data_IF_380819114710
#
_entry.id   IF_380819114710
#
_cell.length_a   1.000
_cell.length_b   1.000
_cell.length_c   1.000
_cell.angle_alpha   90.00
_cell.angle_beta   90.00
_cell.angle_gamma   90.00
#
_symmetry.space_group_name_H-M   'P 1'
#
loop_
_entity.id
_entity.type
_entity.pdbx_description
1 polymer ?
#
# COMPACT_ATOMS: atom_id res chain seq x y z
N UNK A 1 -28.76 21.10 -32.16
CA UNK A 1 -28.36 20.41 -30.85
C UNK A 1 -28.54 21.68 -29.98
N UNK A 2 -29.28 21.01 -28.76
CA UNK A 2 -30.15 22.18 -27.94
C UNK A 2 -29.11 22.72 -26.90
N UNK A 3 -29.23 23.73 -26.61
CA UNK A 3 -28.02 24.85 -25.85
C UNK A 3 -27.52 24.00 -24.68
N UNK A 4 -28.52 23.10 -24.04
CA UNK A 4 -28.40 22.50 -22.77
C UNK A 4 -27.45 21.72 -22.81
N UNK A 5 -27.23 20.61 -24.37
CA UNK A 5 -26.29 19.54 -25.04
C UNK A 5 -24.58 20.35 -24.89
N UNK A 6 -24.87 21.62 -25.51
CA UNK A 6 -23.37 22.40 -25.09
C UNK A 6 -22.45 22.95 -24.53
N UNK A 7 -23.54 22.93 -23.28
CA UNK A 7 -23.47 23.38 -21.99
C UNK A 7 -22.95 22.11 -21.13
N UNK A 8 -23.01 20.91 -21.38
CA UNK A 8 -22.77 19.72 -20.90
C UNK A 8 -21.56 19.27 -21.69
N UNK A 9 -21.48 19.57 -22.65
CA UNK A 9 -20.19 19.46 -23.57
C UNK A 9 -18.94 20.46 -23.16
N UNK A 10 -19.47 21.68 -22.41
CA UNK A 10 -18.46 22.46 -22.16
C UNK A 10 -17.80 22.35 -20.99
N UNK A 11 -18.67 21.88 -19.59
CA UNK A 11 -18.72 21.60 -18.54
C UNK A 11 -17.62 19.90 -18.47
N UNK A 12 -17.88 19.42 -19.40
CA UNK A 12 -17.09 18.16 -19.42
C UNK A 12 -15.88 18.56 -19.89
N UNK A 13 -15.35 19.51 -21.05
CA UNK A 13 -14.33 19.78 -21.09
C UNK A 13 -13.36 20.74 -19.93
N UNK A 14 -14.65 21.63 -19.40
CA UNK A 14 -13.68 22.35 -17.83
C UNK A 14 -13.04 21.21 -16.87
N UNK A 15 -13.77 20.00 -16.63
CA UNK A 15 -13.46 19.40 -15.63
C UNK A 15 -11.91 18.62 -16.66
N UNK A 16 -11.92 18.22 -17.24
CA UNK A 16 -10.24 17.76 -17.81
C UNK A 16 -9.30 19.08 -17.39
N UNK A 17 -9.81 20.33 -17.28
CA UNK A 17 -8.39 21.29 -17.11
C UNK A 17 -7.83 21.38 -16.11
N UNK A 18 -8.10 20.49 -14.39
CA UNK A 18 -7.72 20.67 -12.95
C UNK A 18 -6.66 19.66 -12.86
N UNK A 19 -5.65 19.29 -13.67
CA UNK A 19 -4.59 19.17 -12.86
C UNK A 19 -3.47 18.23 -13.91
N UNK A 20 -2.36 18.77 -14.76
CA UNK A 20 -1.58 18.77 -15.78
C UNK A 20 -2.16 18.20 -16.90
N UNK A 21 -1.36 18.72 -17.78
CA UNK A 21 -1.42 18.50 -19.09
C UNK A 21 -0.25 17.65 -19.41
N UNK A 22 -0.25 16.18 -20.24
CA UNK A 22 0.59 15.77 -20.29
C UNK A 22 1.14 15.28 -21.61
N UNK A 23 1.39 15.90 -22.51
CA UNK A 23 1.47 16.09 -23.97
C UNK A 23 2.07 14.58 -24.89
N UNK A 24 1.39 13.99 -25.19
CA UNK A 24 2.38 12.82 -26.18
C UNK A 24 2.13 11.49 -25.52
N UNK A 25 1.58 11.12 -24.48
CA UNK A 25 1.34 9.46 -24.14
C UNK A 25 -0.24 9.22 -24.02
N UNK A 26 -1.01 8.57 -24.37
CA UNK A 26 -2.35 8.01 -24.48
C UNK A 26 -2.29 7.99 -22.73
N UNK A 27 -3.04 9.14 -22.09
CA UNK A 27 -2.73 9.06 -20.48
C UNK A 27 -4.14 7.29 -20.60
N UNK A 28 -3.78 7.02 -19.70
CA UNK A 28 -5.22 6.34 -18.90
C UNK A 28 -5.73 6.81 -18.41
N UNK A 29 -7.51 6.49 -18.42
CA UNK A 29 -8.16 7.34 -17.58
C UNK A 29 -7.77 7.55 -16.19
N UNK A 30 -7.84 8.57 -15.83
CA UNK A 30 -7.97 9.37 -14.10
C UNK A 30 -8.35 8.42 -12.96
N UNK A 31 -7.79 8.09 -12.53
CA UNK A 31 -7.80 6.84 -11.24
C UNK A 31 -8.76 7.58 -10.41
N UNK A 32 -8.64 8.97 -10.52
CA UNK A 32 -9.56 9.45 -9.98
C UNK A 32 -11.07 9.37 -9.99
N UNK A 33 -12.18 9.18 -9.71
CA UNK A 33 -13.65 8.83 -9.89
C UNK A 33 -14.25 10.37 -9.03
N UNK A 34 -15.45 11.06 -10.06
CA UNK A 34 -15.51 12.39 -9.07
C UNK A 34 -17.13 11.51 -7.85
N UNK A 35 -16.91 12.30 -7.07
CA UNK A 35 -18.00 11.94 -5.96
C UNK A 35 -19.30 11.83 -6.80
N UNK A 36 -20.24 11.29 -6.09
CA UNK A 36 -21.67 10.70 -6.55
C UNK A 36 -22.39 9.51 -6.42
N UNK A 37 -23.36 9.36 -6.57
CA UNK A 37 -24.47 7.73 -5.86
C UNK A 37 -23.68 6.84 -6.81
N UNK A 38 -22.51 6.91 -7.67
CA UNK A 38 -21.86 6.16 -8.96
C UNK A 38 -21.04 5.36 -7.88
N UNK A 39 -20.46 5.83 -6.76
CA UNK A 39 -19.82 5.42 -5.52
C UNK A 39 -19.59 4.23 -4.70
N UNK A 40 -21.14 4.39 -4.68
CA UNK A 40 -21.37 3.30 -3.62
C UNK A 40 -21.55 1.95 -4.10
N UNK A 41 -22.07 2.21 -5.90
CA UNK A 41 -22.25 0.77 -6.78
C UNK A 41 -20.63 0.50 -6.80
N UNK A 42 -19.67 1.47 -7.38
CA UNK A 42 -18.60 1.06 -7.38
C UNK A 42 -17.37 0.60 -6.56
N UNK A 43 -17.96 0.84 -5.22
CA UNK A 43 -17.59 0.16 -3.76
C UNK A 43 -18.00 -1.07 -3.76
N UNK A 44 -19.93 -1.13 -3.86
CA UNK A 44 -19.79 -2.66 -3.94
C UNK A 44 -19.90 -3.52 -4.83
N UNK A 45 -19.36 -3.34 -5.97
CA UNK A 45 -18.89 -3.78 -7.15
C UNK A 45 -17.60 -4.49 -7.09
N UNK A 46 -17.04 -3.52 -6.48
CA UNK A 46 -15.17 -3.83 -5.92
C UNK A 46 -15.73 -4.72 -4.79
N UNK A 47 -16.52 -5.27 -4.22
CA UNK A 47 -16.82 -5.98 -3.03
C UNK A 47 -16.73 -5.50 -1.98
N UNK A 48 -16.53 -4.37 -1.64
CA UNK A 48 -16.72 -3.63 -0.07
C UNK A 48 -18.08 -3.58 0.63
N UNK A 49 -17.34 -3.94 1.93
CA UNK A 49 -18.90 -4.27 2.45
C UNK A 49 -19.35 -3.02 3.55
N UNK A 50 -20.61 -2.74 3.33
CA UNK A 50 -21.26 -1.52 3.78
C UNK A 50 -21.06 -1.97 5.36
N UNK A 51 -20.35 -0.95 6.11
CA UNK A 51 -20.18 -0.52 7.45
C UNK A 51 -21.32 -0.77 8.69
N UNK A 52 -21.08 -2.27 9.41
CA UNK A 52 -22.48 -2.35 10.19
C UNK A 52 -22.65 -1.27 11.21
N UNK A 53 -22.50 -0.08 11.42
CA UNK A 53 -22.69 1.14 12.08
C UNK A 53 -22.15 2.46 11.18
N UNK A 54 -23.17 3.33 11.55
CA UNK A 54 -22.81 4.49 11.09
C UNK A 54 -21.98 5.30 11.62
N UNK A 55 -20.73 5.48 10.90
CA UNK A 55 -19.23 6.12 11.23
C UNK A 55 -19.67 7.73 12.30
N UNK A 56 -20.86 8.88 11.63
CA UNK A 56 -21.36 9.76 12.11
C UNK A 56 -21.16 9.52 13.60
N UNK A 57 -22.30 8.47 14.13
CA UNK A 57 -22.50 7.95 15.06
C UNK A 57 -21.29 7.75 16.08
N UNK A 58 -20.77 6.75 15.39
CA UNK A 58 -19.19 6.25 16.23
C UNK A 58 -18.76 7.57 16.53
N UNK A 59 -18.29 8.65 15.85
CA UNK A 59 -17.46 9.64 15.96
C UNK A 59 -18.22 10.36 17.07
N UNK A 60 -19.34 10.43 16.96
CA UNK A 60 -20.15 10.95 18.13
C UNK A 60 -19.66 10.80 19.51
N UNK A 61 -19.86 9.61 19.22
CA UNK A 61 -19.80 8.56 20.58
C UNK A 61 -18.63 8.83 21.54
N UNK A 62 -17.60 8.94 20.45
CA UNK A 62 -15.93 9.00 20.79
C UNK A 62 -16.19 10.47 21.76
N UNK A 63 -16.27 11.74 20.89
CA UNK A 63 -16.78 12.80 21.22
C UNK A 63 -17.30 13.34 22.88
N UNK A 64 -18.66 12.85 22.91
CA UNK A 64 -19.14 12.69 23.86
C UNK A 64 -18.56 11.69 25.41
N UNK A 65 -17.76 11.15 24.81
CA UNK A 65 -16.93 10.10 25.99
C UNK A 65 -15.48 10.68 26.66
N UNK A 66 -15.97 11.15 27.83
CA UNK A 66 -14.47 11.26 28.73
C UNK A 66 -13.45 10.13 28.52
N UNK A 67 -13.72 8.88 28.12
CA UNK A 67 -12.89 8.07 28.83
C UNK A 67 -12.28 7.79 27.45
N UNK A 68 -12.99 7.46 26.20
CA UNK A 68 -12.85 6.68 25.11
C UNK A 68 -11.40 7.40 24.77
N UNK A 69 -11.80 8.77 24.26
CA UNK A 69 -10.70 9.91 23.85
C UNK A 69 -9.05 9.49 24.30
N UNK A 70 -8.66 9.59 26.15
CA UNK A 70 -7.56 8.93 26.64
C UNK A 70 -7.27 7.46 25.80
N UNK A 71 -7.84 6.33 26.20
CA UNK A 71 -8.21 5.19 25.48
C UNK A 71 -7.46 4.92 24.39
N UNK A 72 -8.36 6.09 23.41
CA UNK A 72 -7.67 5.74 22.02
C UNK A 72 -6.43 6.69 21.84
N UNK A 73 -6.41 7.66 22.55
CA UNK A 73 -4.66 8.16 22.16
C UNK A 73 -3.71 7.28 22.66
N UNK A 74 -3.86 6.69 23.80
CA UNK A 74 -2.89 5.59 24.67
C UNK A 74 -2.76 4.51 23.04
N UNK A 75 -3.48 4.21 23.03
CA UNK A 75 -3.34 3.42 21.35
C UNK A 75 -2.23 3.73 20.41
N UNK A 76 -2.95 4.89 19.85
CA UNK A 76 -1.78 5.74 19.03
C UNK A 76 -0.51 5.68 19.02
N UNK A 77 -0.94 6.09 20.64
CA UNK A 77 1.04 6.43 20.62
C UNK A 77 1.82 5.32 21.26
N UNK A 78 1.02 4.08 22.35
CA UNK A 78 1.75 2.32 22.33
C UNK A 78 2.43 1.80 21.25
N UNK A 79 1.29 2.03 20.18
CA UNK A 79 1.28 1.01 19.00
C UNK A 79 2.29 1.85 17.81
N UNK A 80 1.56 2.87 17.32
CA UNK A 80 2.31 3.53 16.06
C UNK A 80 2.62 4.56 16.31
N UNK A 81 3.28 5.60 17.86
CA UNK A 81 4.18 6.69 17.82
C UNK A 81 5.26 6.07 18.28
N UNK A 82 5.90 4.71 18.32
CA UNK A 82 7.09 4.12 18.39
C UNK A 82 7.92 4.10 16.89
N UNK A 83 6.89 4.18 15.79
CA UNK A 83 7.54 4.29 14.46
C UNK A 83 7.36 3.26 14.07
N UNK A 84 8.32 2.39 12.98
CA UNK A 84 8.52 1.14 12.35
C UNK A 84 9.80 0.90 12.04
N UNK A 85 10.04 -0.99 11.30
CA UNK A 85 11.24 -1.05 11.69
C UNK A 85 10.73 -1.96 10.28
N UNK A 86 12.18 -2.11 9.72
CA UNK A 86 12.03 -3.15 7.76
C UNK A 86 12.53 -4.24 8.62
N UNK A 87 11.74 -5.32 8.53
CA UNK A 87 12.54 -7.10 8.96
C UNK A 87 12.89 -7.91 7.51
N UNK A 88 13.92 -8.03 6.86
CA UNK A 88 14.35 -8.25 5.62
C UNK A 88 13.43 -10.06 5.57
N UNK A 89 13.29 -10.45 4.49
CA UNK A 89 12.33 -11.69 4.11
C UNK A 89 13.08 -12.96 4.91
N UNK A 90 14.66 -12.78 4.46
CA UNK A 90 15.51 -14.03 5.30
C UNK A 90 16.25 -13.06 6.15
N UNK A 91 16.76 -13.36 7.44
CA UNK A 91 17.51 -13.31 8.41
C UNK A 91 18.32 -14.11 8.08
N UNK A 92 19.44 -12.94 7.50
CA UNK A 92 21.53 -13.53 7.53
C UNK A 92 21.68 -13.86 8.79
N UNK A 93 21.46 -13.50 9.73
CA UNK A 93 21.97 -13.29 10.92
C UNK A 93 21.93 -14.53 11.92
N UNK A 94 21.23 -15.03 11.28
CA UNK A 94 20.62 -16.43 12.07
C UNK A 94 21.69 -17.76 11.68
N UNK A 95 21.86 -18.51 12.76
CA UNK A 95 22.66 -19.97 12.44
C UNK A 95 21.84 -20.57 11.29
N UNK A 96 20.75 -20.67 10.89
CA UNK A 96 19.99 -21.36 10.16
C UNK A 96 19.73 -20.81 8.54
N UNK A 97 20.69 -20.03 8.63
CA UNK A 97 20.51 -18.93 7.14
C UNK A 97 21.33 -19.27 6.17
N UNK A 98 22.06 -20.43 6.07
CA UNK A 98 22.23 -20.87 4.89
C UNK A 98 21.44 -22.32 4.42
N UNK A 99 21.25 -22.94 5.33
CA UNK A 99 19.87 -23.76 5.19
C UNK A 99 18.45 -23.14 4.86
N UNK A 100 17.99 -22.05 5.19
CA UNK A 100 17.12 -21.50 4.70
C UNK A 100 17.93 -20.76 3.27
N UNK A 101 18.70 -20.16 2.58
CA UNK A 101 18.94 -19.82 1.01
C UNK A 101 19.12 -21.66 0.24
N UNK A 102 19.86 -22.33 1.14
CA UNK A 102 19.33 -23.76 0.32
C UNK A 102 17.94 -24.36 -0.36
N UNK A 103 16.84 -24.14 0.65
CA UNK A 103 15.59 -24.21 0.67
C UNK A 103 15.35 -23.72 -0.40
N UNK A 104 15.65 -22.16 -0.40
CA UNK A 104 14.73 -21.44 -1.59
C UNK A 104 15.95 -21.51 -2.73
N UNK A 105 16.67 -21.56 -2.91
CA UNK A 105 17.49 -22.63 -4.24
C UNK A 105 17.00 -23.71 -5.05
N UNK A 106 16.68 -24.94 -3.83
CA UNK A 106 16.20 -26.02 -3.73
C UNK A 106 14.43 -25.60 -4.51
N UNK A 107 13.86 -24.70 -3.76
CA UNK A 107 12.34 -24.73 -4.14
C UNK A 107 12.35 -23.84 -5.42
N UNK A 108 13.27 -22.96 -6.27
CA UNK A 108 13.20 -22.29 -7.03
C UNK A 108 13.65 -23.40 -8.13
N UNK A 109 14.80 -24.31 -8.29
CA UNK A 109 14.81 -25.40 -9.22
C UNK A 109 13.92 -26.46 -9.06
N UNK A 110 13.19 -26.77 -8.15
CA UNK A 110 12.00 -27.78 -8.06
C UNK A 110 10.60 -27.36 -9.10
N UNK A 111 10.43 -26.13 -8.90
CA UNK A 111 9.64 -25.07 -9.37
C UNK A 111 9.51 -25.10 -11.09
N UNK A 112 10.79 -25.08 -11.45
CA UNK A 112 11.53 -24.74 -12.81
C UNK A 112 11.74 -26.11 -13.61
N UNK A 113 11.43 -27.22 -12.53
CA UNK A 113 11.65 -28.65 -13.06
C UNK A 113 10.14 -28.85 -13.30
N UNK A 114 9.16 -28.31 -12.87
CA UNK A 114 7.73 -28.84 -12.90
C UNK A 114 7.01 -27.87 -13.88
N UNK A 115 7.90 -26.95 -14.11
CA UNK A 115 7.41 -26.12 -15.06
C UNK A 115 7.85 -26.42 -16.79
N UNK A 116 8.96 -27.29 -16.66
CA UNK A 116 9.49 -28.11 -17.86
C UNK A 116 10.07 -26.72 -18.71
N UNK A 117 11.16 -25.75 -17.84
CA UNK A 117 12.01 -25.25 -18.02
C UNK A 117 13.49 -25.42 -18.32
N UNK A 118 13.65 -26.45 -17.76
CA UNK A 118 14.86 -27.08 -17.60
C UNK A 118 15.37 -28.43 -18.19
N UNK A 119 15.85 -28.72 -19.06
CA UNK A 119 15.87 -30.19 -19.81
C UNK A 119 17.17 -31.03 -19.57
N UNK A 120 18.32 -30.85 -18.57
CA UNK A 120 18.97 -31.21 -18.12
C UNK A 120 18.58 -31.43 -16.22
N UNK A 121 18.68 -32.84 -16.09
CA UNK A 121 18.83 -33.20 -14.64
C UNK A 121 19.86 -31.90 -13.69
N UNK A 122 19.60 -30.75 -12.91
CA UNK A 122 20.55 -29.94 -12.34
C UNK A 122 20.32 -30.76 -10.97
N UNK A 123 21.58 -31.01 -9.90
CA UNK A 123 21.68 -31.39 -8.78
C UNK A 123 20.29 -30.67 -8.26
N UNK A 124 18.97 -31.15 -7.70
CA UNK A 124 17.86 -30.41 -6.70
C UNK A 124 18.93 -29.59 -5.75
N UNK A 125 19.47 -30.22 -4.92
CA UNK A 125 20.38 -29.84 -3.94
C UNK A 125 21.71 -28.97 -4.37
N UNK A 126 22.05 -27.92 -3.80
CA UNK A 126 22.64 -26.84 -3.94
C UNK A 126 24.09 -27.32 -3.39
N UNK A 127 25.35 -26.72 -3.95
CA UNK A 127 26.35 -26.78 -3.10
C UNK A 127 26.79 -25.93 -2.27
N UNK A 128 27.54 -26.21 -1.29
CA UNK A 128 28.13 -25.11 -0.78
C UNK A 128 28.73 -23.66 -1.29
N UNK A 129 29.06 -23.65 -2.16
CA UNK A 129 29.75 -22.26 -3.09
C UNK A 129 28.14 -21.78 -3.89
N UNK A 130 27.49 -22.46 -4.30
CA UNK A 130 25.89 -22.29 -4.34
C UNK A 130 25.39 -21.26 -3.46
N UNK A 131 24.91 -22.07 -2.53
CA UNK A 131 24.57 -21.04 -0.97
C UNK A 131 25.45 -19.88 -0.50
N UNK A 132 27.06 -20.10 -0.79
CA UNK A 132 27.68 -18.63 -0.21
C UNK A 132 27.40 -17.81 -1.61
N UNK A 133 26.92 -18.08 -2.98
CA UNK A 133 27.29 -16.60 -3.72
C UNK A 133 25.65 -16.34 -3.79
N UNK A 134 24.91 -17.41 -3.92
CA UNK A 134 23.31 -16.79 -3.35
C UNK A 134 23.27 -16.02 -2.12
N UNK A 135 23.78 -16.53 -1.27
CA UNK A 135 23.44 -15.67 0.00
C UNK A 135 23.97 -14.45 0.06
N UNK A 136 25.17 -14.02 -0.93
CA UNK A 136 25.99 -12.67 -0.98
C UNK A 136 24.83 -11.88 -1.67
N UNK A 137 23.96 -12.49 -2.63
CA UNK A 137 23.37 -11.57 -3.68
C UNK A 137 21.91 -11.26 -2.84
N UNK A 138 21.90 -11.88 -2.11
CA UNK A 138 20.70 -12.18 -1.79
C UNK A 138 20.91 -10.81 -0.66
N UNK A 139 21.95 -10.58 0.35
CA UNK A 139 22.40 -9.81 1.06
C UNK A 139 22.65 -8.21 0.45
N UNK A 140 22.80 -8.48 -0.79
CA UNK A 140 23.14 -7.68 -1.25
C UNK A 140 21.92 -6.64 -1.67
N UNK A 141 20.83 -7.56 -2.34
CA UNK A 141 19.69 -7.11 -2.39
C UNK A 141 19.14 -6.76 -1.59
N UNK A 142 18.84 -7.21 -0.58
CA UNK A 142 18.06 -6.63 1.08
C UNK A 142 18.42 -5.22 0.99
N UNK A 143 19.97 -5.45 1.06
CA UNK A 143 20.64 -4.12 1.28
C UNK A 143 19.94 -2.60 0.10
N UNK A 144 20.09 -3.01 -0.89
CA UNK A 144 19.22 -2.17 -1.51
C UNK A 144 17.69 -2.04 -1.45
N UNK A 145 17.08 -2.77 -1.19
CA UNK A 145 15.60 -3.00 -0.82
C UNK A 145 15.20 -1.83 0.22
N UNK A 146 15.77 -2.40 1.25
CA UNK A 146 16.10 -1.78 2.76
C UNK A 146 16.29 -0.38 2.20
N UNK A 147 17.12 0.28 1.90
CA UNK A 147 17.73 1.55 1.59
C UNK A 147 16.38 2.11 0.62
N UNK A 148 15.76 1.32 -0.46
CA UNK A 148 14.93 2.16 -1.24
C UNK A 148 13.62 2.49 -0.26
N UNK A 149 13.34 1.50 0.45
CA UNK A 149 12.19 1.43 1.16
C UNK A 149 12.06 2.55 2.90
N UNK A 150 13.19 2.58 2.97
CA UNK A 150 13.35 3.74 4.25
C UNK A 150 13.66 5.31 3.55
N UNK A 151 14.11 4.84 2.38
CA UNK A 151 13.99 6.42 1.55
C UNK A 151 12.50 7.23 1.02
N UNK A 152 11.70 5.67 0.57
CA UNK A 152 10.28 5.96 0.49
C UNK A 152 9.33 6.39 1.34
N UNK A 153 9.43 5.61 2.76
CA UNK A 153 8.44 5.80 3.80
C UNK A 153 8.96 7.31 4.63
N UNK A 154 10.15 7.89 4.40
CA UNK A 154 10.60 8.79 4.87
C UNK A 154 9.69 10.44 3.90
N UNK A 155 9.77 9.97 3.04
CA UNK A 155 9.01 10.83 2.00
C UNK A 155 7.49 10.70 1.11
N UNK A 156 7.08 9.78 1.70
CA UNK A 156 5.74 8.95 0.70
C UNK A 156 4.88 9.52 1.24
N UNK A 157 4.68 10.84 2.37
CA UNK A 157 3.77 11.79 2.79
C UNK A 157 4.04 13.29 2.66
N UNK A 158 3.34 13.91 2.02
CA UNK A 158 3.79 15.30 2.10
C UNK A 158 3.32 16.05 3.27
N UNK A 159 2.54 16.24 3.71
CA UNK A 159 1.98 16.71 5.14
C UNK A 159 2.59 16.91 6.52
N UNK A 160 2.54 15.42 6.34
CA UNK A 160 2.91 14.62 7.79
C UNK A 160 4.14 13.36 7.25
N UNK A 161 4.68 13.30 8.55
CA UNK A 161 5.34 11.61 8.79
C UNK A 161 4.11 10.36 8.56
N UNK A 162 4.95 9.36 8.00
CA UNK A 162 4.88 8.06 8.13
C UNK A 162 4.02 7.29 9.48
N UNK A 163 4.97 7.97 10.67
CA UNK A 163 4.31 8.06 11.48
C UNK A 163 3.30 8.19 12.20
N UNK A 164 2.70 9.53 11.64
CA UNK A 164 1.79 10.35 11.72
C UNK A 164 0.56 10.18 11.08
N UNK A 165 0.61 9.77 10.11
CA UNK A 165 -0.07 8.72 8.98
C UNK A 165 -0.65 7.79 9.91
N UNK A 166 0.26 6.84 10.10
CA UNK A 166 -0.13 5.73 11.23
C UNK A 166 -1.00 5.84 12.02
N UNK A 167 -0.49 7.02 13.24
CA UNK A 167 -1.38 7.26 14.01
C UNK A 167 -2.85 7.70 14.20
N UNK A 168 -2.74 8.69 12.83
CA UNK A 168 -4.17 9.16 12.52
C UNK A 168 -5.13 7.56 12.56
N UNK A 169 -4.38 7.23 11.37
CA UNK A 169 -4.83 5.79 10.85
C UNK A 169 -5.40 4.80 12.05
N UNK A 170 -5.02 4.82 13.26
CA UNK A 170 -5.10 4.35 14.35
C UNK A 170 -6.22 4.54 15.22
N UNK A 171 -6.31 5.99 15.35
CA UNK A 171 -7.52 6.79 15.67
C UNK A 171 -8.81 6.47 15.04
N UNK A 172 -8.49 6.42 13.68
CA UNK A 172 -9.68 5.76 12.58
C UNK A 172 -10.22 4.45 12.84
N UNK A 173 -9.39 3.43 13.03
CA UNK A 173 -9.54 2.46 13.53
C UNK A 173 -10.24 1.81 14.97
N UNK A 174 -9.84 2.58 15.84
CA UNK A 174 -10.31 2.67 17.20
C UNK A 174 -11.47 3.43 17.42
N UNK A 175 -12.01 4.60 16.56
CA UNK A 175 -13.23 5.36 16.55
C UNK A 175 -14.30 4.54 15.75
N UNK A 176 -14.24 4.57 14.71
CA UNK A 176 -15.04 3.88 13.24
C UNK A 176 -15.44 2.66 12.97
N UNK A 177 -13.67 1.87 13.11
CA UNK A 177 -14.04 0.58 12.74
C UNK A 177 -12.87 0.44 11.72
N UNK A 178 -12.67 1.37 10.82
CA UNK A 178 -12.21 1.40 9.62
C UNK A 178 -10.99 2.84 9.65
N UNK A 179 -10.19 2.19 8.31
CA UNK A 179 -8.88 2.95 8.52
C UNK A 179 -8.66 3.25 6.90
N UNK A 180 -8.62 4.36 5.97
CA UNK A 180 -8.06 4.09 4.56
C UNK A 180 -7.21 5.00 4.08
N UNK A 181 -6.10 4.45 3.22
CA UNK A 181 -5.32 4.98 2.37
C UNK A 181 -5.62 5.29 0.84
N UNK A 182 -5.07 6.08 0.61
CA UNK A 182 -5.12 6.63 -0.68
C UNK A 182 -3.69 6.73 -1.51
N UNK A 183 -3.60 5.32 -1.98
CA UNK A 183 -2.51 4.97 -2.77
C UNK A 183 -1.97 5.79 -4.39
N UNK A 184 -1.16 6.84 -4.84
CA UNK A 184 -1.23 7.54 -6.06
C UNK A 184 0.06 6.85 -6.27
N UNK A 185 0.24 6.42 -7.53
CA UNK A 185 1.38 5.79 -8.32
C UNK A 185 1.57 6.34 -9.57
N UNK A 186 2.58 6.58 -10.30
CA UNK A 186 3.27 7.26 -11.63
C UNK A 186 2.93 6.81 -12.55
N UNK A 187 3.15 7.53 -13.73
CA UNK A 187 2.56 6.99 -15.42
C UNK A 187 3.74 5.88 -15.41
N UNK A 188 4.74 5.04 -14.39
CA UNK A 188 4.71 3.71 -14.90
C UNK A 188 4.46 2.61 -13.64
N UNK A 189 3.28 3.28 -12.81
CA UNK A 189 2.33 1.97 -12.09
C UNK A 189 3.33 2.00 -10.43
N UNK A 190 4.39 3.06 -10.38
CA UNK A 190 4.88 2.97 -9.20
C UNK A 190 4.29 3.39 -8.37
N UNK A 191 4.49 2.90 -6.28
CA UNK A 191 3.79 3.96 -5.42
C UNK A 191 4.63 4.89 -5.54
N UNK A 192 4.01 6.38 -5.49
CA UNK A 192 4.99 7.31 -4.88
C UNK A 192 4.36 8.33 -4.15
N UNK A 193 2.96 8.08 -3.25
CA UNK A 193 2.78 8.87 -2.44
C UNK A 193 1.46 7.86 -1.85
N UNK A 194 1.44 8.01 -0.06
CA UNK A 194 0.34 7.80 0.26
C UNK A 194 -0.54 8.80 1.12
N UNK A 195 -1.61 9.12 0.94
CA UNK A 195 -2.60 10.08 1.57
C UNK A 195 -3.29 9.36 2.64
N UNK A 196 -4.03 10.18 3.50
CA UNK A 196 -4.60 9.93 4.66
C UNK A 196 -6.11 10.30 4.17
N UNK A 197 -7.28 9.43 4.46
CA UNK A 197 -8.38 9.52 4.30
C UNK A 197 -9.17 9.34 5.51
N UNK A 198 -9.76 10.28 5.82
CA UNK A 198 -10.36 10.46 6.95
C UNK A 198 -12.06 8.75 6.67
N UNK A 199 -11.95 8.21 7.91
CA UNK A 199 -12.94 7.34 7.30
C UNK A 199 -13.98 7.39 8.09
N UNK A 200 -14.62 8.66 8.08
CA UNK A 200 -16.27 8.87 8.00
C UNK A 200 -16.79 9.72 6.67
N UNK A 201 -15.16 9.86 5.65
CA UNK A 201 -15.81 10.76 4.66
C UNK A 201 -15.59 9.81 3.36
N UNK A 202 -15.92 8.02 3.87
CA UNK A 202 -16.15 7.30 2.75
C UNK A 202 -17.20 5.98 3.05
#
# INVERSE_FOLDING_TARGET
MSEAAAAHEAEARLQTILKAVVVGARTEDPASRPGGEDLTVAFASAGAIEPPYDPEALCLLMEHSNSLRQNVDAYATNIDGFGHRFEPAVDFDADDADEHVADIIYLERLAARDRGEVDDEPALQPTEEEIAERRRELQQLGRIERARLAAFFDFCCFDHSFVDLRRRSRQDLEVTGNAFWEVLRDGRGEIVRLVYVPSYSV
#
